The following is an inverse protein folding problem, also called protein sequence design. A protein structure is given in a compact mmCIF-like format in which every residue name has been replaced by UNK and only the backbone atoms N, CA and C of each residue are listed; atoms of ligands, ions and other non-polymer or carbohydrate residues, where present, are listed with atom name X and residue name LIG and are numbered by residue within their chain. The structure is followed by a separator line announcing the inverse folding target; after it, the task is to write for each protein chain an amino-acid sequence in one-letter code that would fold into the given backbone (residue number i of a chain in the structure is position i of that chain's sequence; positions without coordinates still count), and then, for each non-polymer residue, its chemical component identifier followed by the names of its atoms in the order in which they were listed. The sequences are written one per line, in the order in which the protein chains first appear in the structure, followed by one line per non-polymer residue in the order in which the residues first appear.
data_IF_146612497360
#
_entry.id   IF_146612497360
#
_cell.length_a   1.000
_cell.length_b   1.000
_cell.length_c   1.000
_cell.angle_alpha   90.00
_cell.angle_beta   90.00
_cell.angle_gamma   90.00
#
_symmetry.space_group_name_H-M   'P 1'
#
loop_
_entity.id
_entity.type
_entity.pdbx_description
1 polymer ?
#
# COMPACT_ATOMS: atom_id res chain seq x y z
N UNK A 1 16.34 3.60 7.58
CA UNK A 1 16.22 4.76 7.02
C UNK A 1 16.05 4.18 5.11
N UNK A 2 14.93 3.76 4.80
CA UNK A 2 15.22 3.34 3.43
C UNK A 2 13.29 3.16 3.08
N UNK A 3 12.61 3.31 4.64
CA UNK A 3 11.22 3.31 3.60
C UNK A 3 10.59 4.03 2.61
N UNK A 4 11.44 5.37 2.90
CA UNK A 4 11.07 6.58 1.41
C UNK A 4 11.06 6.01 0.22
N UNK A 5 12.63 5.87 0.14
CA UNK A 5 12.82 5.31 -1.30
C UNK A 5 12.46 3.93 -1.74
N UNK A 6 11.85 2.40 -1.23
CA UNK A 6 10.72 2.11 -1.14
C UNK A 6 9.54 2.13 -1.73
N UNK A 7 9.01 3.44 -0.78
CA UNK A 7 7.80 4.15 -1.29
C UNK A 7 7.79 4.63 -2.86
N UNK A 8 8.76 5.04 -3.10
CA UNK A 8 8.86 5.93 -4.07
C UNK A 8 8.75 4.80 -5.13
N UNK A 9 9.88 4.29 -5.41
CA UNK A 9 9.63 2.55 -6.20
C UNK A 9 8.71 2.63 -6.72
N UNK A 10 7.84 1.95 -5.37
CA UNK A 10 6.65 1.09 -5.41
C UNK A 10 5.39 1.58 -5.95
N UNK A 11 5.53 3.21 -5.69
CA UNK A 11 4.42 4.04 -6.57
C UNK A 11 5.06 3.76 -8.28
N UNK A 12 6.06 4.09 -8.57
CA UNK A 12 6.54 3.97 -10.00
C UNK A 12 5.88 2.52 -10.34
N UNK A 13 6.03 1.43 -9.89
CA UNK A 13 5.30 0.31 -10.21
C UNK A 13 3.75 0.22 -9.99
N UNK A 14 3.19 0.81 -9.09
CA UNK A 14 2.23 0.44 -9.19
C UNK A 14 1.63 1.89 -10.78
N UNK A 15 2.21 3.28 -11.04
CA UNK A 15 1.38 3.35 -11.93
C UNK A 15 2.01 2.71 -13.40
N UNK A 16 3.00 2.02 -13.81
CA UNK A 16 3.45 1.54 -14.63
C UNK A 16 2.62 0.14 -14.93
N UNK A 17 2.74 -0.93 -14.07
CA UNK A 17 1.74 -2.37 -14.05
C UNK A 17 -0.07 -1.45 -13.95
N UNK A 18 -0.48 -0.97 -13.26
CA UNK A 18 -2.13 -0.66 -12.71
C UNK A 18 -2.09 -1.63 -11.66
N UNK A 19 -1.91 -2.34 -11.61
CA UNK A 19 -2.43 -3.80 -10.25
C UNK A 19 -1.69 -3.70 -8.95
N UNK A 20 -1.60 -2.59 -8.35
CA UNK A 20 -1.32 -2.32 -7.27
C UNK A 20 -2.21 -0.85 -6.78
N UNK A 21 -2.98 -1.14 -5.81
CA UNK A 21 -3.84 -0.06 -4.97
C UNK A 21 -2.74 0.61 -4.23
N UNK A 22 -2.74 1.73 -4.08
CA UNK A 22 -1.99 2.17 -2.81
C UNK A 22 -3.18 2.88 -1.74
N UNK A 23 -2.96 2.76 -0.82
CA UNK A 23 -4.50 3.13 0.04
C UNK A 23 -3.32 3.71 1.47
N UNK A 24 -4.03 4.96 2.17
CA UNK A 24 -2.99 5.63 3.07
C UNK A 24 -3.07 5.42 4.47
N UNK A 25 -2.81 4.33 4.52
CA UNK A 25 -2.22 3.32 5.46
C UNK A 25 -0.75 3.32 6.17
N UNK A 26 -0.50 3.68 7.15
CA UNK A 26 0.62 3.52 8.10
C UNK A 26 0.88 1.83 8.08
N UNK A 27 1.89 1.26 7.79
CA UNK A 27 2.56 0.04 8.36
C UNK A 27 2.97 -0.26 9.02
N UNK A 28 1.39 -0.53 9.91
CA UNK A 28 1.50 -0.87 11.46
C UNK A 28 0.66 -2.00 11.51
N UNK A 29 0.93 -2.60 12.77
CA UNK A 29 0.45 -4.26 13.37
C UNK A 29 -1.31 -3.61 14.09
N UNK A 30 -1.02 -2.24 14.56
CA UNK A 30 -2.46 -2.13 14.85
C UNK A 30 -3.57 -1.30 14.38
N UNK A 31 -3.01 -1.54 13.02
CA UNK A 31 -4.39 -1.24 11.61
C UNK A 31 -4.50 -2.58 10.57
N UNK A 32 -4.22 -3.88 10.99
CA UNK A 32 -4.47 -4.75 10.45
C UNK A 32 -5.68 -4.93 10.27
N UNK A 33 -6.67 -4.94 10.83
CA UNK A 33 -7.97 -5.16 10.77
C UNK A 33 -8.26 -3.86 9.62
N UNK A 34 -7.73 -3.00 9.55
CA UNK A 34 -8.41 -1.82 9.06
C UNK A 34 -7.95 -1.81 7.40
N UNK A 35 -6.84 -2.55 6.99
CA UNK A 35 -5.98 -2.69 5.90
C UNK A 35 -7.00 -4.34 5.24
N UNK A 36 -7.51 -5.17 6.34
CA UNK A 36 -8.17 -6.19 5.84
C UNK A 36 -9.26 -6.10 5.29
N UNK A 37 -10.37 -5.22 5.92
CA UNK A 37 -11.49 -4.50 5.31
C UNK A 37 -10.99 -3.79 4.56
N UNK A 38 -10.12 -2.58 3.88
CA UNK A 38 -10.11 -2.39 2.56
C UNK A 38 -9.56 -3.19 1.14
N UNK A 39 -8.75 -4.11 1.68
CA UNK A 39 -8.68 -5.15 0.60
C UNK A 39 -10.02 -5.99 0.18
N UNK A 40 -11.29 -6.63 0.95
CA UNK A 40 -12.39 -6.90 1.11
C UNK A 40 -13.01 -5.52 0.30
N UNK A 41 -12.82 -4.17 0.13
CA UNK A 41 -13.62 -3.27 -0.63
C UNK A 41 -13.20 -3.05 -1.90
N UNK A 42 -11.90 -3.67 -2.31
CA UNK A 42 -11.10 -3.18 -3.43
C UNK A 42 -10.79 -4.15 -3.95
N UNK A 43 -11.26 -5.87 -3.59
CA UNK A 43 -10.80 -6.94 -4.01
C UNK A 43 -12.07 -7.62 -4.67
#
# INVERSE_FOLDING_TARGET
HGRKEVNVELKKEAEFFGDIIIVPFMDSYDLVVLKTVAICEYG
#
